data_IF_328788483989
#
_entry.id   IF_328788483989
#
_cell.length_a   1.000
_cell.length_b   1.000
_cell.length_c   1.000
_cell.angle_alpha   90.00
_cell.angle_beta   90.00
_cell.angle_gamma   90.00
#
_symmetry.space_group_name_H-M   'P 1'
#
loop_
_entity.id
_entity.type
_entity.pdbx_description
1 polymer ?
#
# COMPACT_ATOMS: atom_id res chain seq x y z
N UNK A 1 -12.40 3.85 2.83
CA UNK A 1 -11.30 3.06 2.84
C UNK A 1 -10.98 3.28 1.18
N UNK A 2 -10.41 2.65 0.61
CA UNK A 2 -9.86 2.76 -0.97
C UNK A 2 -9.17 1.53 -1.48
N UNK A 3 -9.59 1.30 -2.81
CA UNK A 3 -9.08 -0.05 -3.46
C UNK A 3 -8.15 0.48 -4.58
N UNK A 4 -7.01 -0.64 -4.08
CA UNK A 4 -6.41 -0.59 -4.65
C UNK A 4 -5.49 -2.04 -5.22
N UNK A 5 -4.76 -1.89 -6.25
CA UNK A 5 -3.11 -2.64 -6.32
C UNK A 5 -1.46 -2.68 -6.33
N UNK A 6 -1.22 -3.46 -5.47
CA UNK A 6 0.25 -3.06 -5.72
C UNK A 6 0.89 -3.23 -6.90
N UNK A 7 1.79 -1.72 -6.99
CA UNK A 7 2.24 -1.54 -8.01
C UNK A 7 4.14 -2.27 -8.25
N UNK A 8 4.34 -1.95 -6.62
CA UNK A 8 5.87 -3.04 -6.67
C UNK A 8 5.72 -2.52 -5.01
N UNK A 9 6.70 -3.55 -4.44
CA UNK A 9 7.00 -3.50 -2.97
C UNK A 9 8.70 -4.14 -2.84
N UNK A 10 8.58 -3.53 -2.08
CA UNK A 10 10.62 -4.21 -2.17
C UNK A 10 10.59 -4.46 -0.44
N UNK A 11 10.53 -6.19 -0.04
CA UNK A 11 10.56 -6.41 1.20
C UNK A 11 11.57 -6.02 2.18
N UNK A 12 12.91 -5.88 1.51
CA UNK A 12 14.14 -5.78 2.09
C UNK A 12 14.33 -4.36 2.47
N UNK A 13 13.81 -3.34 1.48
CA UNK A 13 13.70 -2.00 1.75
C UNK A 13 12.38 -1.53 2.85
N UNK A 14 11.60 -2.35 2.54
CA UNK A 14 10.11 -2.29 3.49
C UNK A 14 9.45 -1.18 2.90
N UNK A 15 9.48 -0.88 1.63
CA UNK A 15 8.26 0.14 1.22
C UNK A 15 7.83 0.32 -0.21
N UNK A 16 6.75 0.50 -0.66
CA UNK A 16 6.52 0.30 -2.03
C UNK A 16 5.30 1.10 -2.42
N UNK A 17 4.94 0.75 -3.63
CA UNK A 17 3.33 1.87 -4.15
C UNK A 17 2.51 0.89 -4.48
N UNK A 18 1.19 1.40 -4.05
CA UNK A 18 -0.06 1.28 -4.62
C UNK A 18 -0.69 1.57 -5.44
N UNK A 19 -1.41 1.10 -6.28
CA UNK A 19 -2.07 2.29 -7.58
C UNK A 19 -3.68 2.66 -7.10
N UNK A 20 -3.92 3.44 -7.03
CA UNK A 20 -5.41 3.65 -6.78
C UNK A 20 -6.34 4.48 -7.97
N UNK A 21 -7.08 3.32 -8.71
CA UNK A 21 -7.58 3.30 -10.53
C UNK A 21 -8.41 4.46 -10.14
N UNK A 22 -9.20 4.51 -8.90
CA UNK A 22 -9.85 5.84 -8.86
C UNK A 22 -9.76 6.96 -9.04
N UNK A 23 -8.36 7.61 -8.82
CA UNK A 23 -8.06 8.92 -9.22
C UNK A 23 -6.72 8.68 -10.13
N UNK A 24 -6.13 7.41 -10.26
CA UNK A 24 -4.95 7.65 -11.14
C UNK A 24 -3.77 7.52 -10.45
N UNK A 25 -3.90 7.86 -9.08
CA UNK A 25 -2.36 7.70 -8.35
C UNK A 25 -1.79 7.01 -7.89
N UNK A 26 -0.67 6.59 -7.74
CA UNK A 26 0.03 5.69 -7.07
C UNK A 26 0.71 6.38 -5.71
N UNK A 27 0.49 5.53 -4.46
CA UNK A 27 0.50 5.73 -2.87
C UNK A 27 1.47 5.26 -2.94
N UNK A 28 2.64 5.86 -1.77
CA UNK A 28 3.50 5.66 -1.02
C UNK A 28 3.09 5.00 0.04
N UNK A 29 3.87 3.12 0.30
CA UNK A 29 3.02 2.11 1.29
C UNK A 29 4.57 1.74 1.90
N UNK A 30 4.19 1.88 3.63
CA UNK A 30 5.66 1.57 4.14
C UNK A 30 5.15 0.29 4.87
N UNK A 31 5.95 -0.57 5.46
CA UNK A 31 5.55 -1.51 5.43
C UNK A 31 5.08 -1.73 7.07
N UNK A 32 5.34 -0.75 7.74
CA UNK A 32 4.39 -0.36 9.23
C UNK A 32 3.27 -0.24 8.66
N UNK A 33 2.44 0.04 7.44
CA UNK A 33 1.58 0.58 7.57
C UNK A 33 0.61 -0.50 6.92
N UNK A 34 1.30 -1.95 6.46
CA UNK A 34 0.33 -2.96 6.23
C UNK A 34 -0.28 -4.00 7.58
N UNK A 35 -1.52 -4.14 7.24
CA UNK A 35 -1.47 -4.93 8.30
C UNK A 35 -2.34 -6.43 8.63
N UNK A 36 -1.17 -6.88 8.94
CA UNK A 36 -1.28 -8.69 8.50
C UNK A 36 -0.77 -9.51 9.53
N UNK A 37 -1.39 -10.38 9.68
CA UNK A 37 -0.46 -11.55 11.18
C UNK A 37 0.71 -11.99 11.01
N UNK A 38 1.85 -11.91 9.98
CA UNK A 38 2.68 -12.61 10.07
C UNK A 38 3.67 -11.30 8.84
N UNK A 39 4.53 -11.74 7.92
CA UNK A 39 5.31 -11.48 7.26
C UNK A 39 4.70 -10.49 6.32
N UNK A 40 4.91 -8.94 6.90
CA UNK A 40 4.52 -7.12 6.46
C UNK A 40 5.12 -7.43 5.20
N UNK A 41 4.65 -8.21 3.95
CA UNK A 41 4.78 -7.80 2.49
C UNK A 41 4.22 -7.86 1.68
N UNK A 42 3.78 -7.15 0.91
CA UNK A 42 2.98 -7.20 -0.90
C UNK A 42 3.67 -7.55 -1.73
N UNK A 43 2.66 -8.09 -3.01
CA UNK A 43 3.49 -8.89 -3.80
C UNK A 43 2.58 -7.89 -5.45
N UNK A 44 3.51 -7.99 -6.28
CA UNK A 44 3.09 -6.71 -7.37
C UNK A 44 1.53 -7.35 -7.86
N UNK A 45 0.80 -6.36 -8.23
CA UNK A 45 -0.32 -7.00 -8.58
C UNK A 45 -1.49 -7.14 -7.67
N UNK A 46 -1.12 -7.48 -6.40
CA UNK A 46 -1.79 -7.84 -5.17
C UNK A 46 -3.03 -6.70 -5.26
N UNK A 47 -4.23 -7.19 -4.98
CA UNK A 47 -5.74 -6.56 -4.52
C UNK A 47 -5.49 -5.95 -2.94
N UNK A 48 -5.35 -4.53 -2.85
CA UNK A 48 -5.60 -4.24 -1.10
C UNK A 48 -6.66 -3.36 -0.88
N UNK A 49 -6.94 -2.79 0.37
CA UNK A 49 -7.75 -1.59 0.72
C UNK A 49 -6.75 -1.33 1.38
N UNK A 50 -7.04 0.36 1.74
CA UNK A 50 -5.71 1.19 2.45
C UNK A 50 -6.78 2.55 2.35
N UNK A 51 -6.34 3.19 3.50
CA UNK A 51 -7.01 4.80 3.50
C UNK A 51 -5.47 5.74 3.34
N UNK A 52 -6.34 6.77 2.64
CA UNK A 52 -5.35 7.93 2.67
C UNK A 52 -4.83 8.86 3.77
N UNK A 53 -3.37 9.01 3.87
CA UNK A 53 -3.24 9.77 4.99
C UNK A 53 -2.01 10.55 4.69
N UNK A 54 -1.73 11.56 5.50
CA UNK A 54 -1.01 12.68 5.17
C UNK A 54 0.60 11.79 5.36
N UNK A 55 1.36 11.77 4.76
CA UNK A 55 3.14 11.53 5.50
C UNK A 55 3.76 12.88 4.97
N UNK A 56 5.03 12.56 5.43
CA UNK A 56 6.17 13.39 5.11
C UNK A 56 6.54 14.46 4.01
N UNK A 57 5.88 13.60 2.46
CA UNK A 57 6.43 13.94 1.47
C UNK A 57 5.00 13.87 0.22
N UNK A 58 3.38 13.73 1.21
CA UNK A 58 2.28 14.04 0.47
C UNK A 58 1.77 12.71 1.11
N UNK A 59 0.43 12.56 0.31
CA UNK A 59 0.05 11.27 0.75
C UNK A 59 0.04 10.21 0.60
N UNK A 60 0.03 9.27 1.37
CA UNK A 60 0.60 8.06 1.51
C UNK A 60 -0.23 7.11 1.79
N UNK A 61 -0.78 5.79 1.76
CA UNK A 61 -1.56 4.52 1.73
C UNK A 61 -1.23 4.07 3.47
N UNK A 62 -2.46 4.24 3.87
CA UNK A 62 -2.09 3.56 5.39
C UNK A 62 -2.77 2.46 5.61
N UNK A 63 -3.08 2.01 6.75
CA UNK A 63 -3.90 1.07 6.95
C UNK A 63 -4.35 -0.27 5.66
N UNK A 64 -2.98 -0.76 5.19
CA UNK A 64 -3.17 -1.37 3.90
C UNK A 64 -3.49 -2.65 4.21
N UNK A 65 -4.71 -3.39 3.98
CA UNK A 65 -4.57 -5.12 3.95
C UNK A 65 -5.03 -5.44 2.36
N UNK A 66 -4.66 -6.72 2.51
CA UNK A 66 -4.68 -7.44 1.19
C UNK A 66 -6.18 -7.95 1.43
N UNK A 67 -6.42 -8.04 0.21
CA UNK A 67 -7.90 -8.66 -0.44
C UNK A 67 -7.49 -9.75 -1.07
N UNK A 68 -8.04 -10.81 -0.53
CA UNK A 68 -8.10 -11.80 -1.37
C UNK A 68 -9.29 -12.37 -2.58
#
# INVERSE_FOLDING_TARGET
MNEGKVKWFDGKKGYGFVANPSDGKDYFVHFSEIQSDGYKTLEEGQNVTFDIGEGRQGEIAKNVQTVN
#
